data_IF_248810852748
#
_entry.id   IF_248810852748
#
_cell.length_a   1.000
_cell.length_b   1.000
_cell.length_c   1.000
_cell.angle_alpha   90.00
_cell.angle_beta   90.00
_cell.angle_gamma   90.00
#
_symmetry.space_group_name_H-M   'P 1'
#
loop_
_entity.id
_entity.type
_entity.pdbx_description
1 polymer ?
#
# COMPACT_ATOMS: atom_id res chain seq x y z
N UNK A 1 -37.95 -6.60 25.21
CA UNK A 1 -36.81 -7.12 24.61
C UNK A 1 -36.28 -5.81 23.89
N UNK A 2 -34.96 -5.94 24.46
CA UNK A 2 -34.25 -4.51 23.29
C UNK A 2 -33.47 -5.67 22.56
N UNK A 3 -33.48 -4.71 21.51
CA UNK A 3 -33.17 -4.70 20.19
C UNK A 3 -31.87 -5.28 20.12
N UNK A 4 -30.85 -6.27 19.37
CA UNK A 4 -29.56 -6.85 19.22
C UNK A 4 -28.56 -5.19 18.51
N UNK A 5 -27.28 -5.13 19.60
CA UNK A 5 -26.25 -4.36 18.76
C UNK A 5 -25.51 -4.51 17.75
N UNK A 6 -26.16 -3.97 16.69
CA UNK A 6 -25.08 -3.71 15.27
C UNK A 6 -24.09 -2.94 15.81
N UNK A 7 -22.85 -3.17 15.67
CA UNK A 7 -21.68 -2.40 15.73
C UNK A 7 -21.44 -1.68 13.79
N UNK A 8 -21.28 -0.98 14.30
CA UNK A 8 -20.37 0.25 12.85
C UNK A 8 -21.02 0.18 11.52
N UNK A 9 -21.86 1.09 11.19
CA UNK A 9 -22.18 1.87 10.09
C UNK A 9 -21.26 3.04 10.33
N UNK A 10 -20.02 2.62 9.63
CA UNK A 10 -19.25 3.41 8.99
C UNK A 10 -19.55 3.83 7.67
N UNK A 11 -20.40 4.66 7.27
CA UNK A 11 -20.55 4.86 6.52
C UNK A 11 -19.21 5.79 5.19
N UNK A 12 -18.80 4.48 4.67
CA UNK A 12 -17.60 4.49 3.56
C UNK A 12 -18.13 5.65 2.55
N UNK A 13 -18.38 6.66 2.94
CA UNK A 13 -18.61 7.79 1.86
C UNK A 13 -17.46 7.66 0.78
N UNK A 14 -17.77 7.15 -0.30
CA UNK A 14 -17.48 7.15 -1.80
C UNK A 14 -16.42 8.26 -2.12
N UNK A 15 -15.10 8.20 -1.50
CA UNK A 15 -13.96 8.80 -2.40
C UNK A 15 -13.47 8.14 -3.18
N UNK A 16 -13.31 7.71 -4.05
CA UNK A 16 -12.33 6.82 -4.99
C UNK A 16 -11.65 6.04 -4.56
N UNK A 17 -12.09 4.76 -4.32
CA UNK A 17 -11.19 3.26 -4.19
C UNK A 17 -10.38 2.93 -5.71
N UNK A 18 -9.10 4.31 -5.62
CA UNK A 18 -8.32 3.55 -6.25
C UNK A 18 -7.30 3.15 -5.53
N UNK A 19 -7.64 1.32 -5.60
CA UNK A 19 -7.11 0.81 -4.88
C UNK A 19 -5.36 0.87 -5.18
N UNK A 20 -4.48 1.32 -4.32
CA UNK A 20 -3.69 1.82 -3.94
C UNK A 20 -2.35 0.82 -5.07
N UNK A 21 -2.64 1.21 -6.27
CA UNK A 21 -1.56 -0.05 -7.11
C UNK A 21 0.48 0.83 -7.43
N UNK A 22 0.99 0.71 -6.65
CA UNK A 22 2.67 1.30 -6.84
C UNK A 22 3.17 0.29 -7.95
N UNK A 23 2.51 -0.18 -9.01
CA UNK A 23 2.90 -1.14 -9.59
C UNK A 23 3.27 -2.43 -9.54
N UNK A 24 3.86 -2.65 -8.13
CA UNK A 24 4.28 -4.03 -7.95
C UNK A 24 3.38 -4.65 -7.13
N UNK A 25 3.81 -5.84 -7.07
CA UNK A 25 2.86 -7.37 -6.72
C UNK A 25 3.23 -7.48 -5.33
N UNK A 26 2.49 -7.99 -4.64
CA UNK A 26 2.75 -8.42 -3.31
C UNK A 26 4.05 -9.09 -2.59
N UNK A 27 4.68 -9.65 -3.90
CA UNK A 27 6.50 -10.55 -3.86
C UNK A 27 7.24 -8.79 -3.99
N UNK A 28 6.63 -7.85 -4.44
CA UNK A 28 7.76 -6.32 -4.35
C UNK A 28 8.22 -6.83 -5.93
N UNK A 29 7.69 -7.33 -7.00
CA UNK A 29 8.51 -7.71 -8.21
C UNK A 29 7.21 -6.83 -9.09
N UNK A 30 7.53 -6.58 -10.24
CA UNK A 30 7.21 -6.22 -11.69
C UNK A 30 6.70 -7.10 -12.62
N UNK A 31 6.47 -5.92 -13.75
CA UNK A 31 6.28 -7.42 -14.72
C UNK A 31 7.59 -7.71 -15.34
N UNK A 32 7.62 -8.60 -16.41
CA UNK A 32 8.53 -9.33 -16.73
C UNK A 32 9.96 -8.79 -16.93
N UNK A 33 10.09 -7.97 -17.62
CA UNK A 33 11.16 -6.39 -17.35
C UNK A 33 11.83 -6.06 -16.51
N UNK A 34 10.81 -6.00 -15.14
CA UNK A 34 11.55 -5.79 -13.87
C UNK A 34 12.21 -7.10 -13.26
N UNK A 35 11.16 -8.19 -13.66
CA UNK A 35 12.27 -9.87 -13.04
C UNK A 35 13.69 -9.96 -13.80
N UNK A 36 13.59 -9.66 -14.95
CA UNK A 36 14.31 -9.63 -16.02
C UNK A 36 15.94 -8.64 -15.24
N UNK A 37 15.68 -7.48 -14.54
CA UNK A 37 16.22 -6.35 -14.14
C UNK A 37 16.94 -7.08 -12.97
N UNK A 38 16.02 -7.56 -12.29
CA UNK A 38 16.29 -7.65 -10.73
C UNK A 38 17.35 -9.80 -10.80
N UNK A 39 16.77 -10.14 -12.09
CA UNK A 39 18.15 -11.22 -12.12
C UNK A 39 19.75 -10.54 -12.60
N UNK A 40 19.62 -9.93 -13.45
CA UNK A 40 20.80 -9.46 -13.70
C UNK A 40 22.06 -8.52 -12.70
N UNK A 41 21.40 -8.45 -11.49
CA UNK A 41 22.06 -7.48 -10.09
C UNK A 41 22.22 -8.69 -9.55
N UNK A 42 23.09 -7.76 -8.43
CA UNK A 42 23.67 -9.05 -7.54
C UNK A 42 22.78 -8.93 -6.69
N UNK A 43 23.25 -9.97 -5.62
CA UNK A 43 22.35 -10.60 -4.33
C UNK A 43 22.38 -9.18 -3.65
N UNK A 44 23.49 -9.03 -3.30
CA UNK A 44 23.32 -7.72 -2.57
C UNK A 44 22.81 -6.16 -2.98
N UNK A 45 22.79 -6.45 -4.24
CA UNK A 45 21.87 -4.71 -5.48
C UNK A 45 20.40 -5.29 -5.26
N UNK A 46 20.02 -6.74 -5.51
CA UNK A 46 18.85 -7.09 -5.46
C UNK A 46 18.01 -6.77 -4.17
N UNK A 47 19.06 -7.23 -3.28
CA UNK A 47 18.34 -7.37 -1.42
C UNK A 47 18.09 -5.89 -1.53
N UNK A 48 18.83 -4.67 -1.63
CA UNK A 48 18.52 -3.48 -1.57
C UNK A 48 17.19 -2.88 -2.04
N UNK A 49 17.13 -3.08 -3.28
CA UNK A 49 16.24 -2.30 -4.60
C UNK A 49 14.94 -2.91 -3.69
N UNK A 50 15.00 -4.64 -3.30
CA UNK A 50 13.59 -4.91 -2.28
C UNK A 50 13.55 -4.19 -1.22
N UNK A 51 14.43 -3.53 -0.52
CA UNK A 51 14.68 -2.97 0.38
C UNK A 51 13.64 -1.68 0.47
N UNK A 52 13.78 -0.94 -1.00
CA UNK A 52 14.00 0.42 -1.35
C UNK A 52 12.30 0.63 -1.53
N UNK A 53 11.71 -0.73 -2.00
CA UNK A 53 10.77 -1.07 -2.28
C UNK A 53 9.77 -0.86 -1.38
N UNK A 54 10.28 -1.70 -0.51
CA UNK A 54 9.42 -1.91 0.97
C UNK A 54 8.97 -0.73 1.41
N UNK A 55 10.17 0.05 1.83
CA UNK A 55 10.03 1.15 2.20
C UNK A 55 9.40 2.69 1.74
N UNK A 56 9.51 2.16 0.14
CA UNK A 56 8.69 3.34 -0.17
C UNK A 56 7.25 3.24 -0.35
N UNK A 57 6.46 1.76 -0.09
CA UNK A 57 5.31 1.40 0.20
C UNK A 57 4.85 1.50 1.32
N UNK A 58 5.33 1.38 2.62
CA UNK A 58 5.13 1.60 3.55
C UNK A 58 5.07 3.10 3.82
N UNK A 59 5.75 4.18 3.49
CA UNK A 59 5.81 5.87 3.05
C UNK A 59 4.39 6.03 2.87
N UNK A 60 4.35 5.68 1.33
CA UNK A 60 3.09 5.91 0.77
C UNK A 60 2.09 5.36 1.31
N UNK A 61 1.89 4.18 2.30
CA UNK A 61 0.54 3.86 2.87
C UNK A 61 0.30 4.73 4.38
N UNK A 62 2.00 5.23 4.93
CA UNK A 62 1.62 5.91 6.47
C UNK A 62 1.20 7.65 5.57
N UNK A 63 1.87 8.06 4.51
CA UNK A 63 1.51 9.19 4.00
C UNK A 63 -0.01 9.10 3.44
N UNK A 64 -0.73 8.53 3.24
CA UNK A 64 -2.18 8.26 2.71
C UNK A 64 -3.23 8.45 3.81
N UNK A 65 -2.77 7.04 5.06
CA UNK A 65 -3.19 7.45 6.49
C UNK A 65 -3.14 9.38 7.05
N UNK A 66 -1.80 9.67 7.33
CA UNK A 66 -1.42 10.71 7.88
C UNK A 66 -2.35 11.63 7.32
N UNK A 67 -2.90 11.93 5.73
CA UNK A 67 -3.32 12.61 5.25
C UNK A 67 -4.67 12.45 5.53
N UNK A 68 -5.30 11.13 5.62
CA UNK A 68 -6.44 10.94 6.05
C UNK A 68 -6.95 11.42 7.43
N UNK A 69 -6.00 11.22 8.36
CA UNK A 69 -6.27 11.42 9.76
C UNK A 69 -6.66 13.06 9.76
N UNK A 70 -5.63 13.63 9.57
CA UNK A 70 -5.21 15.39 9.46
C UNK A 70 -6.27 15.65 8.68
N UNK A 71 -7.06 15.09 7.68
CA UNK A 71 -8.08 16.06 7.52
C UNK A 71 -9.61 15.69 7.81
N UNK A 72 -9.78 14.66 8.58
CA UNK A 72 -10.98 14.27 9.19
C UNK A 72 -10.69 15.09 10.95
N UNK A 73 -9.58 15.72 11.15
CA UNK A 73 -9.77 16.50 12.39
C UNK A 73 -10.10 18.10 11.94
N UNK A 74 -10.75 18.38 10.76
CA UNK A 74 -11.94 19.71 10.55
C UNK A 74 -12.73 19.44 9.90
#
# INVERSE_FOLDING_TARGET
MAIHLTKYELEDSTDSEEEFNDGYDENLMGGDEDKIRLMQLTEREREQELFYRYERRECLKISSLCTYIFNLEY
#
